data_IF_690802843118
#
_entry.id   IF_690802843118
#
_cell.length_a   1.000
_cell.length_b   1.000
_cell.length_c   1.000
_cell.angle_alpha   90.00
_cell.angle_beta   90.00
_cell.angle_gamma   90.00
#
_symmetry.space_group_name_H-M   'P 1'
#
loop_
_entity.id
_entity.type
_entity.pdbx_description
1 polymer ?
#
# COMPACT_ATOMS: atom_id res chain seq x y z
N UNK A 1 -1.23 -27.64 -6.39
CA UNK A 1 -0.68 -26.86 -7.69
C UNK A 1 -0.64 -25.77 -7.13
N UNK A 2 0.77 -24.61 -7.52
CA UNK A 2 1.34 -23.55 -6.73
C UNK A 2 0.24 -22.73 -7.10
N UNK A 3 -0.16 -21.94 -6.16
CA UNK A 3 -0.86 -20.79 -5.99
C UNK A 3 -0.79 -19.64 -7.89
N UNK A 4 -1.90 -19.31 -8.33
CA UNK A 4 -1.94 -18.36 -9.58
C UNK A 4 -1.01 -17.44 -8.92
N UNK A 5 -0.01 -16.82 -10.06
CA UNK A 5 0.75 -16.09 -9.79
C UNK A 5 -0.57 -14.61 -9.95
N UNK A 6 0.24 -13.89 -9.26
CA UNK A 6 -0.67 -12.69 -8.61
C UNK A 6 0.00 -11.24 -9.44
N UNK A 7 0.63 -11.33 -9.52
CA UNK A 7 1.73 -10.38 -10.80
C UNK A 7 1.51 -10.50 -11.97
N UNK A 8 1.19 -9.88 -12.84
CA UNK A 8 1.29 -9.92 -14.52
C UNK A 8 2.49 -8.70 -14.22
N UNK A 9 3.35 -9.49 -15.33
CA UNK A 9 4.73 -9.04 -15.88
C UNK A 9 4.53 -8.31 -17.62
N UNK A 10 4.67 -7.34 -18.08
CA UNK A 10 5.10 -6.77 -19.15
C UNK A 10 5.86 -6.02 -18.95
N UNK A 11 7.04 -6.60 -20.01
CA UNK A 11 8.65 -6.12 -20.25
C UNK A 11 8.41 -5.60 -21.77
N UNK A 12 7.14 -5.29 -22.40
CA UNK A 12 7.63 -5.22 -23.86
C UNK A 12 7.96 -3.83 -24.52
N UNK A 13 8.24 -3.16 -23.45
CA UNK A 13 9.07 -1.66 -23.68
C UNK A 13 10.16 -1.73 -23.08
N UNK A 14 11.78 -1.46 -23.81
CA UNK A 14 13.04 -1.28 -23.44
C UNK A 14 13.15 -0.39 -22.63
N UNK A 15 13.57 -1.00 -21.47
CA UNK A 15 14.20 -0.33 -20.22
C UNK A 15 12.68 -0.23 -19.42
N UNK A 16 11.62 -0.39 -19.34
CA UNK A 16 10.64 -0.46 -18.64
C UNK A 16 10.08 -1.93 -17.89
N UNK A 17 9.78 -2.26 -17.14
CA UNK A 17 8.57 -3.25 -16.74
C UNK A 17 7.21 -2.49 -16.53
N UNK A 18 5.91 -3.12 -16.76
CA UNK A 18 5.12 -2.39 -15.83
C UNK A 18 4.53 -4.09 -15.09
N UNK A 19 3.98 -3.83 -13.83
CA UNK A 19 3.51 -4.68 -13.15
C UNK A 19 2.20 -4.52 -12.77
N UNK A 20 1.40 -5.30 -13.00
CA UNK A 20 0.10 -5.40 -13.07
C UNK A 20 -0.77 -6.39 -11.68
N UNK A 21 -0.84 -5.82 -10.40
CA UNK A 21 -1.88 -6.69 -9.46
C UNK A 21 -2.92 -7.44 -10.02
N UNK A 22 -3.10 -8.14 -9.89
CA UNK A 22 -4.02 -9.44 -10.18
C UNK A 22 -4.51 -10.79 -9.06
N UNK A 23 -4.92 -10.27 -8.22
CA UNK A 23 -5.31 -11.20 -7.31
C UNK A 23 -6.89 -10.52 -6.68
N UNK A 24 -7.61 -11.24 -7.54
CA UNK A 24 -9.41 -11.11 -7.52
C UNK A 24 -9.72 -11.49 -6.12
N UNK A 25 -11.09 -11.41 -5.28
CA UNK A 25 -11.94 -10.39 -6.00
C UNK A 25 -11.09 -8.72 -5.78
N UNK A 26 -10.94 -8.18 -4.67
CA UNK A 26 -10.21 -7.27 -4.23
C UNK A 26 -8.46 -6.54 -4.13
N UNK A 27 -7.83 -7.46 -5.05
CA UNK A 27 -6.52 -7.29 -4.58
C UNK A 27 -5.53 -7.20 -3.27
N UNK A 28 -6.25 -8.10 -2.65
CA UNK A 28 -6.08 -8.61 -1.18
C UNK A 28 -4.39 -8.74 -1.07
N UNK A 29 -3.51 -8.46 -0.38
CA UNK A 29 -1.83 -8.82 -0.40
C UNK A 29 -2.26 -10.16 0.51
N UNK A 30 -1.53 -10.98 0.33
CA UNK A 30 -1.54 -12.44 0.91
C UNK A 30 -0.33 -12.66 1.40
N UNK A 31 0.21 -13.85 1.91
CA UNK A 31 1.72 -13.97 2.30
C UNK A 31 2.14 -14.58 0.94
N UNK A 32 1.86 -15.04 -0.69
CA UNK A 32 1.94 -15.80 -1.60
C UNK A 32 2.55 -14.59 -2.38
N UNK A 33 1.75 -13.34 -2.27
CA UNK A 33 1.78 -12.06 -3.00
C UNK A 33 3.35 -11.17 -2.52
N UNK A 34 3.81 -11.21 -1.23
CA UNK A 34 4.90 -10.92 -0.60
C UNK A 34 5.96 -11.59 -1.20
N UNK A 35 5.94 -13.22 -1.20
CA UNK A 35 7.15 -14.33 -1.95
C UNK A 35 7.23 -13.54 -3.37
N UNK A 36 6.30 -13.14 -3.91
CA UNK A 36 6.42 -13.02 -5.36
C UNK A 36 6.93 -11.64 -5.61
N UNK A 37 6.34 -10.71 -4.87
CA UNK A 37 7.53 -9.43 -4.64
C UNK A 37 8.91 -9.44 -4.55
N UNK A 38 9.08 -10.31 -3.30
CA UNK A 38 10.49 -10.27 -3.16
C UNK A 38 11.41 -11.12 -4.41
N UNK A 39 10.75 -11.96 -5.29
CA UNK A 39 11.25 -12.53 -6.32
C UNK A 39 11.12 -11.63 -7.56
N UNK A 40 10.44 -10.91 -7.43
CA UNK A 40 10.64 -9.76 -8.53
C UNK A 40 11.71 -8.61 -8.47
N UNK A 41 11.77 -8.46 -7.50
CA UNK A 41 12.65 -7.53 -6.85
C UNK A 41 13.77 -8.13 -7.16
N UNK A 42 14.29 -9.35 -7.22
CA UNK A 42 15.61 -10.17 -7.64
C UNK A 42 15.58 -10.14 -9.30
N UNK A 43 14.40 -9.42 -9.86
CA UNK A 43 14.75 -10.21 -11.26
C UNK A 43 14.99 -8.64 -11.87
N UNK A 44 14.38 -7.46 -11.27
CA UNK A 44 14.68 -6.07 -11.19
C UNK A 44 15.87 -5.67 -11.20
N UNK A 45 16.60 -6.23 -10.29
CA UNK A 45 18.64 -6.35 -9.72
C UNK A 45 18.96 -6.80 -10.48
N UNK A 46 18.50 -8.05 -10.70
CA UNK A 46 19.26 -8.84 -11.89
C UNK A 46 19.50 -8.17 -13.32
N UNK A 47 18.28 -7.07 -13.75
CA UNK A 47 18.02 -7.03 -15.24
C UNK A 47 18.71 -5.47 -15.31
N UNK A 48 20.02 -5.70 -15.88
CA UNK A 48 20.80 -4.26 -16.10
C UNK A 48 20.13 -3.28 -16.78
N UNK A 49 19.09 -3.65 -17.90
CA UNK A 49 18.65 -3.13 -19.18
C UNK A 49 17.44 -2.18 -18.39
N UNK A 50 16.81 -2.77 -17.44
CA UNK A 50 15.73 -1.76 -16.97
C UNK A 50 16.30 -0.77 -15.90
N UNK A 51 15.42 0.27 -16.24
CA UNK A 51 15.76 1.67 -15.42
C UNK A 51 14.35 1.96 -14.66
N UNK A 52 13.11 1.47 -15.37
CA UNK A 52 11.69 2.11 -14.35
C UNK A 52 10.89 0.73 -14.68
N UNK A 53 10.04 1.02 -13.31
CA UNK A 53 9.11 -0.21 -13.07
C UNK A 53 7.59 0.54 -12.93
N UNK A 54 6.79 0.42 -13.26
CA UNK A 54 5.75 1.05 -13.21
C UNK A 54 4.49 -0.19 -12.56
N UNK A 55 3.96 0.30 -11.61
CA UNK A 55 2.94 -0.74 -10.43
C UNK A 55 1.59 -0.34 -11.13
N UNK A 56 0.65 -1.32 -11.41
CA UNK A 56 -0.78 -0.44 -11.29
C UNK A 56 -1.64 -2.10 -11.43
N UNK A 57 -2.86 -1.68 -11.27
CA UNK A 57 -4.41 -2.81 -10.56
C UNK A 57 -5.07 -3.34 -12.08
N UNK A 58 -5.14 -4.55 -11.94
CA UNK A 58 -6.01 -5.19 -13.00
C UNK A 58 -7.62 -4.86 -12.05
N UNK A 59 -8.07 -4.49 -11.16
CA UNK A 59 -9.20 -4.37 -10.32
C UNK A 59 -9.35 -2.82 -10.43
N UNK A 60 -10.57 -2.21 -10.93
CA UNK A 60 -10.66 -0.83 -11.19
C UNK A 60 -10.94 -0.55 -9.81
N UNK A 61 -11.89 -0.85 -9.10
CA UNK A 61 -12.06 -0.76 -7.24
C UNK A 61 -11.03 -0.94 -6.49
N UNK A 62 -10.00 -1.43 -6.71
CA UNK A 62 -8.97 -2.00 -5.72
C UNK A 62 -7.95 -1.82 -6.29
N UNK A 63 -6.69 -1.01 -6.14
CA UNK A 63 -5.26 -0.67 -6.22
C UNK A 63 -4.46 -1.97 -5.44
N UNK A 64 -5.04 -2.10 -3.68
CA UNK A 64 -4.87 -3.36 -3.27
C UNK A 64 -5.01 -2.76 -1.80
N UNK A 65 -6.56 -3.87 -1.71
CA UNK A 65 -7.38 -3.34 -0.45
C UNK A 65 -6.82 -3.20 0.72
N UNK A 66 -5.88 -4.45 0.86
CA UNK A 66 -5.42 -4.22 2.79
C UNK A 66 -4.60 -6.11 2.00
N UNK A 67 -3.89 -6.15 3.81
CA UNK A 67 -3.05 -7.42 4.02
C UNK A 67 -4.57 -8.29 4.51
N UNK A 68 -4.59 -9.61 3.99
CA UNK A 68 -4.97 -10.59 4.97
C UNK A 68 -4.31 -11.09 6.06
N UNK A 69 -4.81 -10.10 7.00
CA UNK A 69 -4.17 -10.40 8.49
C UNK A 69 -4.58 -11.83 8.86
N UNK A 70 -5.38 -12.61 8.63
CA UNK A 70 -5.26 -14.03 9.20
C UNK A 70 -4.37 -15.11 8.55
N UNK A 71 -4.26 -15.01 7.15
CA UNK A 71 -3.47 -16.06 6.74
C UNK A 71 -1.72 -15.09 7.44
N UNK A 72 -1.27 -13.81 7.38
CA UNK A 72 -0.38 -13.53 7.92
C UNK A 72 0.12 -13.70 9.68
N UNK A 73 -0.50 -14.18 10.10
CA UNK A 73 -0.96 -14.20 11.37
C UNK A 73 -0.47 -15.59 11.58
N UNK A 74 -0.56 -16.78 10.60
CA UNK A 74 -0.47 -18.05 10.68
C UNK A 74 1.18 -18.21 9.85
N UNK A 75 1.61 -17.09 9.33
CA UNK A 75 2.94 -17.01 8.46
C UNK A 75 3.85 -15.49 8.94
N UNK A 76 4.05 -15.33 10.49
CA UNK A 76 4.48 -14.35 11.11
C UNK A 76 5.85 -14.14 10.14
N UNK A 77 6.89 -14.58 9.93
CA UNK A 77 7.36 -14.28 8.82
C UNK A 77 7.59 -13.22 7.71
N UNK A 78 5.91 -13.04 7.30
CA UNK A 78 5.71 -12.24 6.25
C UNK A 78 6.08 -10.79 6.40
N UNK A 79 5.91 -10.63 7.53
CA UNK A 79 6.34 -9.46 7.86
C UNK A 79 7.75 -8.56 7.80
N UNK A 80 8.73 -9.77 8.08
CA UNK A 80 10.08 -9.35 7.99
C UNK A 80 10.29 -9.61 6.74
N UNK A 81 9.78 -10.33 5.40
CA UNK A 81 9.39 -10.66 3.78
C UNK A 81 9.54 -9.29 3.81
N UNK A 82 8.34 -8.34 4.03
CA UNK A 82 7.50 -7.17 3.37
C UNK A 82 8.69 -6.06 3.95
N UNK A 83 9.30 -6.05 4.78
CA UNK A 83 9.99 -4.59 5.54
C UNK A 83 11.06 -4.80 4.56
N UNK A 84 11.57 -6.19 4.28
CA UNK A 84 13.08 -6.03 3.47
C UNK A 84 12.71 -6.11 1.92
N UNK A 85 11.10 -6.34 1.54
CA UNK A 85 10.71 -5.78 -0.16
C UNK A 85 10.71 -4.35 0.22
N UNK A 86 9.86 -3.53 0.94
CA UNK A 86 9.90 -2.23 1.01
C UNK A 86 11.30 -1.70 0.98
N UNK A 87 12.06 -1.99 1.88
CA UNK A 87 13.39 -0.99 1.84
C UNK A 87 14.62 -1.32 0.05
N UNK A 88 14.61 -2.53 -0.04
CA UNK A 88 14.71 -3.34 -1.56
C UNK A 88 14.16 -2.17 -2.87
N UNK A 89 12.92 -2.28 -2.64
CA UNK A 89 12.61 -0.90 -3.59
C UNK A 89 12.91 0.19 -3.56
N UNK A 90 12.63 1.03 -2.72
CA UNK A 90 13.44 2.26 -2.40
C UNK A 90 14.84 2.23 -2.69
N UNK A 91 15.47 1.09 -1.97
CA UNK A 91 17.30 1.16 -2.44
C UNK A 91 17.38 0.89 -3.86
N UNK A 92 16.86 0.20 -4.74
CA UNK A 92 17.49 -0.43 -6.03
C UNK A 92 17.62 0.86 -7.15
N UNK A 93 19.08 0.60 -7.84
CA UNK A 93 18.78 1.40 -9.20
C UNK A 93 17.65 1.83 -9.70
N UNK A 94 16.55 0.35 -10.38
CA UNK A 94 15.36 1.20 -10.83
C UNK A 94 14.40 2.30 -10.13
N UNK A 95 14.03 3.02 -10.82
CA UNK A 95 12.94 4.08 -10.85
C UNK A 95 11.39 3.53 -10.38
N UNK A 96 10.67 3.78 -9.10
CA UNK A 96 9.52 2.58 -8.97
C UNK A 96 8.22 3.44 -9.08
N UNK A 97 7.56 3.70 -10.06
CA UNK A 97 6.07 4.71 -10.25
C UNK A 97 5.16 3.77 -9.57
N UNK A 98 4.13 4.22 -9.20
CA UNK A 98 2.56 3.73 -8.58
C UNK A 98 1.70 4.56 -9.76
N UNK A 99 0.85 3.78 -10.27
CA UNK A 99 0.23 4.64 -11.32
C UNK A 99 -1.41 3.79 -10.42
N UNK A 100 -2.18 4.65 -10.42
CA UNK A 100 -3.22 4.75 -8.89
C UNK A 100 -4.12 4.90 -9.26
N UNK A 101 -5.23 3.62 -9.33
CA UNK A 101 -6.43 3.41 -9.19
C UNK A 101 -7.39 2.54 -8.06
N UNK A 102 -8.50 3.07 -7.40
CA UNK A 102 -9.60 2.48 -6.62
C UNK A 102 -8.48 2.23 -5.34
N UNK A 103 -8.87 1.80 -4.16
CA UNK A 103 -8.46 1.79 -2.58
C UNK A 103 -7.25 1.37 -2.32
N UNK A 104 -6.79 1.78 -1.83
CA UNK A 104 -5.19 2.17 -1.58
C UNK A 104 -4.86 1.94 -0.15
N UNK A 105 -5.31 1.29 0.43
CA UNK A 105 -5.32 1.04 2.03
C UNK A 105 -4.49 0.06 2.64
N UNK A 106 -3.70 0.42 3.93
CA UNK A 106 -3.05 -0.43 5.00
C UNK A 106 -1.64 -0.79 3.70
N UNK A 107 -1.52 -2.25 4.21
CA UNK A 107 -0.46 -2.75 3.40
C UNK A 107 -0.39 -1.91 1.58
N UNK A 108 -1.17 -1.50 1.00
CA UNK A 108 -1.33 -1.37 -0.37
C UNK A 108 -0.62 0.37 0.01
N UNK A 109 -1.53 0.84 1.21
CA UNK A 109 -0.68 2.42 1.07
C UNK A 109 0.66 2.42 1.37
N UNK A 110 1.09 1.51 2.54
CA UNK A 110 2.69 1.21 2.77
C UNK A 110 3.44 0.80 1.65
N UNK A 111 2.93 -0.31 0.72
CA UNK A 111 3.72 -0.19 -0.87
C UNK A 111 3.67 1.12 -1.47
N UNK A 112 2.86 1.70 -2.08
CA UNK A 112 3.15 3.09 -2.70
C UNK A 112 3.61 3.76 -1.90
N UNK A 113 3.97 4.12 -0.96
CA UNK A 113 4.47 5.05 0.16
C UNK A 113 5.96 4.78 -0.03
N UNK A 114 6.49 3.26 -0.45
CA UNK A 114 7.73 2.92 -0.76
C UNK A 114 8.29 3.12 -2.22
N UNK A 115 7.01 3.16 -3.20
CA UNK A 115 7.81 3.80 -4.19
C UNK A 115 8.18 5.17 -4.28
N UNK A 116 9.27 5.23 -5.39
CA UNK A 116 9.76 6.97 -5.56
C UNK A 116 8.84 7.63 -5.77
N UNK A 117 8.00 7.80 -6.96
CA UNK A 117 6.61 8.32 -7.24
C UNK A 117 5.14 7.80 -7.33
N UNK A 118 4.37 8.45 -7.13
CA UNK A 118 3.05 7.98 -6.54
C UNK A 118 1.89 9.23 -7.63
N UNK A 119 1.19 8.38 -9.05
CA UNK A 119 0.35 9.37 -9.81
C UNK A 119 -1.22 8.64 -9.15
N UNK A 120 -2.44 9.53 -8.51
CA UNK A 120 -3.12 8.94 -8.62
C UNK A 120 -4.68 9.64 -9.53
N UNK A 121 -5.65 8.76 -10.08
CA UNK A 121 -7.11 9.04 -10.46
C UNK A 121 -7.75 10.20 -9.50
N UNK A 122 -7.89 10.68 -10.10
CA UNK A 122 -8.69 12.40 -9.07
C UNK A 122 -9.89 11.67 -8.49
N UNK A 123 -10.85 10.72 -9.47
CA UNK A 123 -12.08 10.77 -9.90
C UNK A 123 -11.67 9.10 -9.21
N UNK A 124 -11.13 8.06 -8.83
CA UNK A 124 -11.26 6.72 -8.60
C UNK A 124 -10.35 6.41 -8.19
N UNK A 125 -9.53 6.80 -7.15
CA UNK A 125 -8.93 6.40 -5.86
C UNK A 125 -8.74 7.12 -4.46
N UNK A 126 -9.04 6.04 -3.67
CA UNK A 126 -9.00 6.82 -2.18
C UNK A 126 -7.49 5.61 -1.17
N UNK A 127 -7.16 6.16 -0.79
CA UNK A 127 -6.15 6.09 0.52
C UNK A 127 -6.50 6.26 1.87
N UNK A 128 -6.02 5.10 2.84
CA UNK A 128 -5.90 5.04 3.82
C UNK A 128 -5.53 3.99 4.96
N UNK A 129 -5.41 4.34 5.96
CA UNK A 129 -4.58 3.67 6.71
C UNK A 129 -5.51 3.33 8.41
N UNK A 130 -6.07 1.91 7.83
CA UNK A 130 -7.41 1.64 8.38
C UNK A 130 -6.74 0.96 10.05
N UNK A 131 -5.78 0.87 10.21
CA UNK A 131 -5.19 -0.64 11.12
C UNK A 131 -5.53 -0.03 12.82
N UNK A 132 -5.49 1.81 12.90
CA UNK A 132 -5.93 2.07 14.36
C UNK A 132 -7.56 1.55 14.78
N UNK A 133 -8.49 1.86 13.58
CA UNK A 133 -9.62 1.45 13.70
C UNK A 133 -9.99 0.36 14.16
N UNK A 134 -8.94 -1.06 13.39
CA UNK A 134 -9.20 -2.45 13.86
C UNK A 134 -8.37 -2.92 14.85
N UNK A 135 -7.90 -2.13 15.52
CA UNK A 135 -7.46 -2.71 16.67
C UNK A 135 -5.54 -2.97 16.61
N UNK A 136 -4.98 -2.42 15.42
CA UNK A 136 -4.18 -2.43 15.11
C UNK A 136 -3.31 -1.31 14.63
N UNK A 137 -1.85 -1.25 14.68
CA UNK A 137 -1.04 -0.13 14.10
C UNK A 137 -0.20 -0.91 12.91
N UNK A 138 0.13 0.26 12.09
CA UNK A 138 0.68 0.24 10.85
C UNK A 138 2.13 -0.54 11.09
N UNK A 139 2.47 -1.69 10.54
CA UNK A 139 3.43 -2.37 10.71
C UNK A 139 4.36 -2.43 9.41
N UNK A 140 3.93 -1.90 8.32
CA UNK A 140 4.96 -2.08 7.05
C UNK A 140 5.88 -1.22 6.94
N UNK A 141 5.59 0.50 7.05
CA UNK A 141 6.32 0.96 6.54
C UNK A 141 5.41 3.04 6.88
N UNK A 142 4.18 2.84 7.32
CA UNK A 142 3.48 4.01 7.04
C UNK A 142 3.97 4.95 8.02
N UNK A 143 4.22 4.52 8.96
CA UNK A 143 4.52 5.51 10.34
C UNK A 143 5.70 6.01 9.96
N UNK A 144 6.24 5.40 9.08
CA UNK A 144 8.16 5.78 9.33
C UNK A 144 8.06 6.97 7.83
N UNK A 145 6.99 6.51 6.74
CA UNK A 145 7.32 7.18 5.45
C UNK A 145 6.25 8.50 5.56
N UNK A 146 4.71 8.11 6.20
CA UNK A 146 3.97 9.46 6.01
C UNK A 146 4.51 10.65 6.62
N UNK A 147 5.16 10.54 7.88
CA UNK A 147 5.64 11.98 8.73
C UNK A 147 6.78 12.81 7.86
N UNK A 148 7.62 11.76 6.83
CA UNK A 148 8.57 12.44 6.12
C UNK A 148 7.89 12.92 5.21
N UNK A 149 6.93 12.55 4.72
CA UNK A 149 6.22 13.07 3.09
C UNK A 149 5.07 14.29 3.68
N UNK A 150 4.36 14.09 4.37
CA UNK A 150 3.07 14.85 4.82
C UNK A 150 3.44 15.39 5.65
N UNK A 151 4.53 15.61 7.10
CA UNK A 151 4.31 15.61 8.23
C UNK A 151 3.70 15.15 8.98
N UNK A 152 4.40 15.61 10.59
CA UNK A 152 3.46 15.01 11.43
C UNK A 152 2.25 15.52 12.02
N UNK A 153 1.58 16.78 11.98
CA UNK A 153 0.23 16.40 12.37
C UNK A 153 -0.71 15.67 11.43
N UNK A 154 -0.77 15.95 10.16
CA UNK A 154 -0.96 15.13 8.57
C UNK A 154 -0.64 13.94 9.01
N UNK A 155 0.50 13.39 8.98
CA UNK A 155 0.60 11.35 9.57
C UNK A 155 -0.47 11.41 10.52
N UNK A 156 -0.11 12.22 11.76
CA UNK A 156 -1.28 11.55 12.85
C UNK A 156 -2.90 11.63 12.70
N UNK A 157 -2.82 12.68 11.81
CA UNK A 157 -4.83 12.86 11.53
C UNK A 157 -5.00 11.58 10.72
N UNK A 158 -4.00 11.05 9.23
CA UNK A 158 -3.93 10.45 8.59
C UNK A 158 -4.22 8.70 9.07
N UNK A 159 -3.23 8.57 9.95
CA UNK A 159 -3.12 6.90 10.78
C UNK A 159 -3.97 6.94 11.72
N UNK A 160 -4.40 7.83 12.65
CA UNK A 160 -5.20 7.98 14.26
C UNK A 160 -6.71 7.56 13.39
N UNK A 161 -7.14 8.59 12.75
CA UNK A 161 -8.50 8.44 12.59
C UNK A 161 -8.92 7.05 11.56
N UNK A 162 -8.00 7.17 10.88
CA UNK A 162 -8.37 5.46 10.36
C UNK A 162 -9.29 5.75 8.63
N UNK A 163 -9.40 7.07 8.35
CA UNK A 163 -10.71 7.23 7.64
C UNK A 163 -9.65 7.04 5.95
N UNK A 164 -10.70 7.39 5.16
CA UNK A 164 -10.23 7.36 3.87
C UNK A 164 -9.87 9.18 2.72
N UNK A 165 -9.04 9.10 2.32
CA UNK A 165 -8.84 10.17 1.92
C UNK A 165 -8.98 10.08 0.57
N UNK A 166 -9.59 11.44 -0.39
CA UNK A 166 -9.46 11.60 -1.57
C UNK A 166 -7.69 11.78 -2.34
N UNK A 167 -7.88 11.59 -3.67
CA UNK A 167 -6.94 12.10 -4.60
C UNK A 167 -6.35 13.31 -4.23
N UNK A 168 -7.27 14.75 -4.13
CA UNK A 168 -6.97 15.89 -3.93
C UNK A 168 -6.53 16.51 -2.72
N UNK A 169 -6.95 15.46 -1.14
CA UNK A 169 -6.77 15.55 -0.39
C UNK A 169 -4.73 15.37 -0.20
N UNK A 170 -4.98 13.99 -1.03
CA UNK A 170 -3.68 12.97 -0.88
C UNK A 170 -2.64 14.15 -1.39
N UNK A 171 -3.15 14.66 -2.70
CA UNK A 171 -1.79 16.14 -3.23
C UNK A 171 -1.30 16.95 -2.74
N UNK A 172 -2.81 17.54 -1.90
CA UNK A 172 -2.61 19.12 -1.21
C UNK A 172 -1.97 18.49 0.07
N UNK A 173 -1.52 17.15 0.31
CA UNK A 173 -0.88 17.02 1.66
C UNK A 173 0.36 16.52 1.21
N UNK A 174 1.21 16.29 -0.13
CA UNK A 174 2.22 15.76 -0.06
C UNK A 174 2.26 14.55 -0.40
N UNK A 175 1.26 13.59 -0.16
CA UNK A 175 0.98 12.24 0.19
C UNK A 175 1.61 11.34 -1.72
N UNK A 176 0.67 11.91 -2.12
CA UNK A 176 0.93 12.07 -3.87
C UNK A 176 1.97 12.88 -4.53
N UNK A 177 2.42 12.64 -6.08
CA UNK A 177 3.06 13.41 -6.85
C UNK A 177 2.04 14.63 -7.49
N UNK A 178 0.57 13.96 -7.78
CA UNK A 178 -0.18 14.73 -8.56
C UNK A 178 -1.32 13.29 -8.53
N UNK A 179 -2.46 14.12 -8.54
CA UNK A 179 -3.94 14.25 -8.31
C UNK A 179 -4.04 14.21 -10.08
N UNK A 180 -4.33 13.16 -11.18
CA UNK A 180 -4.80 13.44 -12.51
C UNK A 180 -6.35 12.92 -12.57
N UNK A 181 -6.57 13.58 -13.95
CA UNK A 181 -8.21 13.60 -14.21
C UNK A 181 -7.85 11.69 -14.82
N UNK A 182 -8.71 11.23 -14.15
CA UNK A 182 -8.56 9.82 -14.89
C UNK A 182 -8.09 9.11 -16.03
N UNK A 183 -8.93 10.04 -17.53
CA UNK A 183 -8.60 10.08 -18.92
C UNK A 183 -7.07 10.53 -18.82
N UNK A 184 -6.42 11.26 -18.44
CA UNK A 184 -5.35 11.62 -18.50
C UNK A 184 -3.92 10.49 -17.75
N UNK A 185 -4.55 9.87 -16.85
CA UNK A 185 -3.48 9.33 -15.78
C UNK A 185 -2.51 8.73 -16.97
N UNK A 186 -3.08 8.38 -17.19
CA UNK A 186 -2.23 6.92 -18.40
C UNK A 186 -1.44 7.21 -19.05
N UNK A 187 -1.42 8.15 -19.98
CA UNK A 187 -0.35 8.84 -21.15
C UNK A 187 0.24 9.92 -20.34
N UNK A 188 0.17 10.46 -19.12
CA UNK A 188 1.37 11.14 -18.13
C UNK A 188 2.21 10.15 -17.12
N UNK A 189 2.12 8.82 -17.00
CA UNK A 189 3.10 8.04 -16.51
C UNK A 189 3.09 7.27 -17.51
N UNK A 190 3.16 6.97 -18.84
CA UNK A 190 3.73 6.37 -19.60
C UNK A 190 4.53 7.00 -20.31
N UNK A 191 4.40 8.61 -20.56
CA UNK A 191 5.21 9.65 -21.15
C UNK A 191 6.54 9.64 -20.44
N UNK A 192 5.93 9.78 -18.91
CA UNK A 192 7.46 10.17 -17.76
C UNK A 192 7.67 9.11 -18.23
N UNK A 193 7.45 7.34 -17.78
CA UNK A 193 8.16 6.56 -17.72
C UNK A 193 9.15 6.44 -19.21
N UNK A 194 8.28 6.74 -20.35
CA UNK A 194 9.30 6.64 -21.26
C UNK A 194 10.44 7.56 -21.08
N UNK A 195 10.49 9.16 -20.82
CA UNK A 195 11.05 9.54 -20.56
C UNK A 195 12.44 9.05 -19.61
N UNK A 196 12.06 8.49 -18.38
CA UNK A 196 13.24 7.80 -18.00
C UNK A 196 13.87 7.10 -18.26
N UNK A 197 13.65 6.11 -18.68
CA UNK A 197 13.88 4.55 -19.97
C UNK A 197 14.95 5.58 -20.83
N UNK A 198 14.79 6.42 -21.24
CA UNK A 198 15.77 7.11 -22.15
C UNK A 198 16.79 7.62 -21.26
N UNK A 199 16.64 7.86 -19.80
CA UNK A 199 18.05 8.31 -19.56
C UNK A 199 19.48 7.06 -19.09
N UNK A 200 20.19 7.76 -18.63
CA UNK A 200 20.91 6.10 -18.13
C UNK A 200 20.52 6.24 -16.84
N UNK A 201 20.90 4.31 -16.66
CA UNK A 201 20.77 3.70 -15.27
C UNK A 201 21.72 4.46 -14.42
N UNK A 202 22.91 4.79 -14.53
CA UNK A 202 23.93 4.71 -13.11
C UNK A 202 23.49 6.13 -13.11
N UNK A 203 22.94 7.41 -13.63
CA UNK A 203 22.98 8.57 -13.76
C UNK A 203 21.51 8.69 -12.67
N UNK A 204 20.37 7.79 -12.86
CA UNK A 204 19.33 7.59 -12.73
C UNK A 204 19.49 7.84 -11.37
N UNK A 205 20.33 6.33 -10.99
CA UNK A 205 20.81 5.44 -9.52
C UNK A 205 21.07 6.58 -8.14
N UNK A 206 21.97 7.23 -9.40
CA UNK A 206 23.43 8.09 -8.10
C UNK A 206 21.78 9.16 -7.51
N UNK A 207 21.60 9.55 -8.64
CA UNK A 207 20.73 10.76 -8.08
C UNK A 207 19.47 10.57 -6.96
N UNK A 208 18.49 9.17 -7.69
CA UNK A 208 17.96 8.64 -6.40
C UNK A 208 18.70 8.18 -5.12
N UNK A 209 19.40 7.48 -5.17
CA UNK A 209 20.47 7.29 -3.95
C UNK A 209 20.89 8.63 -3.04
N UNK A 210 21.44 9.72 -3.73
CA UNK A 210 20.99 11.10 -3.13
C UNK A 210 20.14 11.09 -2.22
N UNK A 211 18.98 11.26 -3.25
CA UNK A 211 17.54 11.83 -2.83
C UNK A 211 17.08 11.07 -1.52
N UNK A 212 17.37 10.03 -1.61
CA UNK A 212 16.51 8.59 -0.62
C UNK A 212 17.67 8.85 0.91
N UNK A 213 18.93 9.45 0.98
CA UNK A 213 19.41 9.69 2.29
C UNK A 213 18.63 10.61 3.02
N UNK A 214 17.23 11.56 2.45
CA UNK A 214 17.01 12.23 3.67
C UNK A 214 15.79 12.20 3.87
N UNK A 215 14.74 11.28 3.31
CA UNK A 215 13.81 10.69 2.93
C UNK A 215 13.17 9.36 3.15
N UNK A 216 14.15 7.94 2.96
CA UNK A 216 13.87 7.00 3.71
C UNK A 216 14.07 6.16 4.67
N UNK A 217 13.22 5.46 5.16
CA UNK A 217 13.19 4.94 6.62
C UNK A 217 14.75 4.01 6.53
N UNK A 218 14.76 3.08 7.36
CA UNK A 218 15.82 2.23 8.26
C UNK A 218 15.29 1.09 8.69
N UNK A 219 15.57 0.34 8.12
CA UNK A 219 15.08 -1.52 8.82
C UNK A 219 15.04 -1.12 9.94
N UNK A 220 16.02 -0.28 10.95
CA UNK A 220 15.31 -0.27 12.32
C UNK A 220 13.97 0.38 12.63
N UNK A 221 14.08 1.32 12.04
CA UNK A 221 12.81 2.04 12.19
C UNK A 221 11.44 1.28 11.75
N UNK A 222 11.81 0.90 10.43
CA UNK A 222 10.37 -0.31 10.14
C UNK A 222 10.30 -1.23 11.19
N UNK A 223 10.85 -2.00 11.57
CA UNK A 223 10.87 -3.38 12.67
C UNK A 223 10.76 -2.66 13.82
N UNK A 224 10.73 -1.52 14.36
CA UNK A 224 9.99 -1.31 15.69
C UNK A 224 8.66 -1.43 15.71
N UNK A 225 8.17 -0.73 14.43
CA UNK A 225 6.53 -0.92 13.97
C UNK A 225 6.07 -2.27 13.97
N UNK A 226 6.95 -3.22 12.93
CA UNK A 226 6.60 -4.54 12.71
C UNK A 226 6.40 -5.24 13.89
N UNK A 227 7.35 -4.80 15.02
CA UNK A 227 7.53 -5.63 16.55
C UNK A 227 6.02 -5.37 17.12
N UNK A 228 5.06 -3.93 16.67
CA UNK A 228 4.34 -4.02 17.16
C UNK A 228 2.50 -4.74 16.98
N UNK A 229 2.95 -5.20 15.69
CA UNK A 229 1.34 -5.61 14.78
C UNK A 229 1.08 -6.70 15.65
N UNK A 230 1.93 -7.93 15.90
CA UNK A 230 1.44 -8.88 16.34
C UNK A 230 0.80 -8.99 17.89
N UNK A 231 1.81 -8.10 18.94
CA UNK A 231 1.24 -7.96 20.28
C UNK A 231 -0.33 -7.27 19.94
N UNK A 232 -0.55 -5.65 19.16
CA UNK A 232 -1.98 -5.46 19.20
C UNK A 232 -2.80 -6.08 18.45
N UNK A 233 -2.43 -7.11 17.54
CA UNK A 233 -3.42 -8.12 16.85
C UNK A 233 -3.87 -9.40 17.95
N UNK A 234 -2.71 -9.36 18.84
CA UNK A 234 -3.32 -10.14 20.03
C UNK A 234 -4.46 -9.77 21.17
N UNK A 235 -4.69 -8.37 21.01
CA UNK A 235 -5.53 -7.80 22.36
C UNK A 235 -6.96 -8.63 22.14
N UNK A 236 -7.82 -8.46 23.19
CA UNK A 236 -8.64 -9.46 23.35
C UNK A 236 -10.41 -7.85 22.28
N UNK A 237 -9.87 -6.80 22.69
CA UNK A 237 -10.37 -5.91 21.78
C UNK A 237 -10.14 -5.41 19.88
N UNK A 238 -8.92 -5.76 19.49
CA UNK A 238 -8.43 -6.42 18.31
C UNK A 238 -9.32 -7.71 17.53
N UNK A 239 -9.10 -8.53 18.72
CA UNK A 239 -10.07 -9.61 18.42
C UNK A 239 -11.33 -9.94 17.90
N UNK A 240 -12.10 -9.10 19.11
CA UNK A 240 -13.40 -8.56 19.22
C UNK A 240 -14.20 -7.89 17.93
N UNK A 241 -13.21 -6.70 17.42
CA UNK A 241 -13.48 -5.64 16.33
C UNK A 241 -13.58 -6.55 15.17
N UNK A 242 -12.08 -7.50 14.55
CA UNK A 242 -11.74 -8.73 13.62
C UNK A 242 -13.02 -9.28 13.36
N UNK A 243 -13.51 -9.75 14.84
CA UNK A 243 -14.83 -11.00 14.47
C UNK A 243 -15.95 -10.06 14.01
N UNK A 244 -16.58 -8.96 14.48
CA UNK A 244 -17.59 -7.80 13.73
C UNK A 244 -17.24 -8.02 12.68
N UNK A 245 -16.21 -7.53 11.76
CA UNK A 245 -15.78 -7.29 10.58
C UNK A 245 -15.55 -8.30 9.59
N UNK A 246 -15.45 -9.63 10.33
CA UNK A 246 -15.79 -10.83 9.00
C UNK A 246 -17.24 -10.84 8.90
N UNK A 247 -17.65 -10.67 9.51
CA UNK A 247 -19.73 -11.14 9.22
C UNK A 247 -20.03 -10.06 8.53
N UNK A 248 -19.43 -8.83 8.14
CA UNK A 248 -20.13 -7.88 7.33
C UNK A 248 -19.22 -7.60 5.74
N UNK A 249 -18.43 -8.72 5.63
CA UNK A 249 -18.28 -8.53 4.04
C UNK A 249 -16.36 -8.20 4.06
N UNK A 250 -15.82 -8.51 4.92
CA UNK A 250 -14.59 -8.44 4.89
C UNK A 250 -13.50 -9.56 4.06
N UNK A 251 -13.00 -9.05 2.88
CA UNK A 251 -12.40 -9.77 2.18
C UNK A 251 -12.90 -10.29 0.81
N UNK A 252 -14.27 -9.74 0.56
CA UNK A 252 -14.97 -10.00 -0.52
C UNK A 252 -15.77 -8.85 -0.74
N UNK A 253 -15.54 -8.12 -2.53
CA UNK A 253 -16.46 -7.54 -3.03
C UNK A 253 -17.41 -6.92 -2.46
N UNK A 254 -17.55 -6.12 -1.51
CA UNK A 254 -18.92 -5.27 -0.31
C UNK A 254 -19.13 -4.11 -0.13
N UNK A 255 -20.00 -3.31 0.09
CA UNK A 255 -20.24 -2.39 0.59
C UNK A 255 -19.08 -2.05 1.69
N UNK A 256 -18.87 -2.77 2.75
CA UNK A 256 -17.60 -2.27 3.64
C UNK A 256 -16.82 -2.40 2.96
N UNK A 257 -16.31 -3.15 2.09
CA UNK A 257 -14.74 -2.99 1.46
C UNK A 257 -14.79 -1.67 0.84
N UNK A 258 -16.11 -1.15 -0.04
CA UNK A 258 -15.57 -0.03 -0.78
C UNK A 258 -15.55 1.06 0.05
N UNK A 259 -16.59 1.25 1.84
CA UNK A 259 -16.65 1.88 2.06
C UNK A 259 -16.09 1.52 4.23
N UNK A 260 -14.60 1.55 3.77
CA UNK A 260 -14.00 0.35 5.40
C UNK A 260 -13.85 1.86 6.07
N UNK A 261 -13.20 3.08 5.80
CA UNK A 261 -12.75 3.91 6.65
C UNK A 261 -14.67 4.23 7.31
N UNK A 262 -15.86 4.61 6.48
CA UNK A 262 -16.67 4.78 6.96
C UNK A 262 -17.63 3.81 7.86
N UNK A 263 -17.18 2.38 7.96
CA UNK A 263 -17.30 1.77 8.95
C UNK A 263 -17.07 1.53 9.77
N UNK A 264 -15.45 1.90 10.24
CA UNK A 264 -14.91 1.96 11.87
C UNK A 264 -15.48 2.09 12.65
N UNK A 265 -15.85 3.36 12.93
CA UNK A 265 -16.30 4.29 13.94
C UNK A 265 -17.06 3.07 14.79
N UNK A 266 -17.77 2.41 13.98
CA UNK A 266 -19.36 1.45 14.04
C UNK A 266 -19.09 0.24 15.29
N UNK A 267 -17.32 0.24 15.24
CA UNK A 267 -16.62 -1.14 15.71
C UNK A 267 -16.37 -0.72 17.59
N UNK A 268 -16.10 0.39 17.55
CA UNK A 268 -16.06 0.70 18.74
C UNK A 268 -17.03 0.98 20.11
N UNK A 269 -18.16 1.17 19.02
CA UNK A 269 -19.17 1.17 20.40
C UNK A 269 -19.70 -0.31 20.99
N UNK A 270 -19.80 0.13 22.18
CA UNK A 270 -20.06 -0.94 22.94
C UNK A 270 -21.35 -1.28 23.09
N UNK A 271 -22.21 -2.55 23.05
CA UNK A 271 -23.35 -2.81 23.08
C UNK A 271 -24.04 -2.28 24.02
N UNK A 272 -23.78 -0.77 24.14
CA UNK A 272 -24.92 -0.35 25.52
C UNK A 272 -26.20 0.56 24.85
N UNK A 273 -26.81 -0.24 23.71
CA UNK A 273 -28.10 -0.03 22.91
C UNK A 273 -28.87 -0.78 23.22
N UNK A 274 -28.76 -2.22 23.33
CA UNK A 274 -29.87 -3.33 23.32
C UNK A 274 -30.42 -3.32 25.09
N UNK A 275 -29.86 -2.37 25.83
CA UNK A 275 -30.98 -2.75 27.35
C UNK A 275 -31.72 -1.33 27.13
N UNK A 276 -32.45 -0.61 26.84
CA UNK A 276 -33.51 0.12 26.92
C UNK A 276 -34.53 -0.09 26.39
N UNK A 277 -35.16 -1.21 27.29
CA UNK A 277 -37.13 -1.64 27.23
C UNK A 277 -37.63 -0.23 28.01
N UNK A 278 -38.51 0.66 26.65
CA UNK A 278 -39.58 1.30 26.86
C UNK A 278 -40.29 1.24 28.15
N UNK A 279 -39.75 1.92 29.16
CA UNK A 279 -41.13 1.79 29.85
C UNK A 279 -42.80 2.13 29.79
#
# INVERSE_FOLDING_TARGET
MPDPSQLNIDRSYPGRWTITFNNPPINMFVPSTIVELGALMTGLEADPSVKVVVFESANPDFFVAHLDVAQAAERPEVLGLWRDFVLRLSATPVVSIAKIRGRTRGIGNEFVLSCDMRFASRQNTLFGNPEVGVGLVPGGGALEWLPRLVGRSRALEIVLSGDDFDADIAERYGWVNRALDDGDLDSFVDTLARRLASFDRETLAAAKAQINRFGTPTAAEIQSSNDLFFPMLALPSAQARRARIRNIGYGIPSDFELNFGQYLPTFGRADDETNKQPD
#
